data_IF_141133633543
#
_entry.id   IF_141133633543
#
_cell.length_a   1.000
_cell.length_b   1.000
_cell.length_c   1.000
_cell.angle_alpha   90.00
_cell.angle_beta   90.00
_cell.angle_gamma   90.00
#
_symmetry.space_group_name_H-M   'P 1'
#
loop_
_entity.id
_entity.type
_entity.pdbx_description
1 polymer ?
#
# COMPACT_ATOMS: atom_id res chain seq x y z
N UNK A 1 -10.39 0.50 -9.92
CA UNK A 1 -10.49 0.02 -8.52
C UNK A 1 -10.17 0.63 -6.86
N UNK A 2 -11.42 0.92 -6.32
CA UNK A 2 -10.64 2.18 -5.08
C UNK A 2 -10.35 1.31 -4.50
N UNK A 3 -9.16 1.95 -3.92
CA UNK A 3 -8.53 1.20 -3.08
C UNK A 3 -8.31 2.58 -1.84
N UNK A 4 -7.80 2.03 -0.16
CA UNK A 4 -7.59 3.00 1.01
C UNK A 4 -7.01 4.50 0.46
N UNK A 5 -6.80 4.07 -0.24
CA UNK A 5 -5.45 5.87 -0.71
C UNK A 5 -6.90 6.64 -1.40
N UNK A 6 -8.19 6.34 -2.04
CA UNK A 6 -8.98 6.70 -2.97
C UNK A 6 -9.80 7.02 -1.75
N UNK A 7 -10.63 6.19 -1.11
CA UNK A 7 -11.32 6.28 0.31
C UNK A 7 -10.99 7.46 1.38
N UNK A 8 -9.39 7.45 1.80
CA UNK A 8 -8.91 8.92 2.28
C UNK A 8 -8.84 9.58 1.97
N UNK A 9 -8.63 10.17 0.58
CA UNK A 9 -8.73 11.03 -0.12
C UNK A 9 -10.18 12.00 -0.50
N UNK A 10 -11.72 10.54 -0.31
CA UNK A 10 -12.52 11.12 -0.29
C UNK A 10 -13.13 12.18 0.83
N UNK A 11 -12.41 12.80 1.76
CA UNK A 11 -12.95 13.05 2.85
C UNK A 11 -14.33 12.97 3.35
N UNK A 12 -14.57 10.93 3.60
CA UNK A 12 -15.62 10.62 4.47
C UNK A 12 -16.75 10.58 3.48
N UNK A 13 -16.72 10.68 1.90
CA UNK A 13 -17.65 10.61 0.96
C UNK A 13 -18.01 8.95 -0.03
N UNK A 14 -16.72 8.49 0.54
CA UNK A 14 -16.67 6.79 -0.06
C UNK A 14 -16.68 6.19 1.37
N UNK A 15 -17.70 5.12 1.82
CA UNK A 15 -17.40 4.13 2.92
C UNK A 15 -16.97 2.97 1.78
N UNK A 16 -15.81 2.20 2.50
CA UNK A 16 -15.23 1.02 2.27
C UNK A 16 -16.49 -0.40 3.20
N UNK A 17 -16.72 -0.95 2.28
CA UNK A 17 -17.58 -2.10 2.57
C UNK A 17 -16.67 -3.27 2.92
N UNK A 18 -16.92 -4.11 3.92
CA UNK A 18 -16.38 -5.53 4.58
C UNK A 18 -17.30 -6.69 2.76
N UNK A 19 -16.22 -7.55 2.80
CA UNK A 19 -15.82 -8.60 1.91
C UNK A 19 -15.99 -9.47 2.65
N UNK A 20 -17.16 -10.60 3.14
CA UNK A 20 -17.20 -11.74 3.17
C UNK A 20 -17.49 -11.33 5.06
N UNK A 21 -17.75 -10.53 5.71
CA UNK A 21 -17.93 -9.59 6.45
C UNK A 21 -15.96 -9.55 7.16
N UNK A 22 -15.21 -9.92 6.14
CA UNK A 22 -13.99 -9.17 6.69
C UNK A 22 -13.71 -7.62 6.24
N UNK A 23 -13.21 -6.89 7.16
CA UNK A 23 -13.08 -5.34 6.35
C UNK A 23 -11.46 -5.49 5.57
N UNK A 24 -11.33 -4.06 4.99
CA UNK A 24 -10.53 -3.70 4.28
C UNK A 24 -9.02 -3.35 5.16
N UNK A 25 -8.77 -4.06 6.31
CA UNK A 25 -7.78 -3.56 6.82
C UNK A 25 -6.09 -3.73 6.71
N UNK A 26 -5.69 -2.80 7.11
CA UNK A 26 -4.19 -2.52 6.97
C UNK A 26 -4.04 -4.23 7.77
N UNK A 27 -4.02 -4.72 8.96
CA UNK A 27 -4.10 -5.83 9.45
C UNK A 27 -4.87 -7.30 8.78
N UNK A 28 -5.87 -7.39 8.39
CA UNK A 28 -6.13 -7.96 7.17
C UNK A 28 -5.72 -8.50 6.00
N UNK A 29 -5.15 -7.55 5.50
CA UNK A 29 -4.31 -7.23 4.20
C UNK A 29 -2.87 -7.74 4.63
N UNK A 30 -2.09 -7.71 5.27
CA UNK A 30 -0.97 -8.19 6.07
C UNK A 30 -1.13 -9.88 6.43
N UNK A 31 -2.17 -10.27 7.00
CA UNK A 31 -2.61 -11.61 7.30
C UNK A 31 -2.96 -12.24 6.19
N UNK A 32 -3.41 -11.67 5.12
CA UNK A 32 -3.93 -12.05 3.57
C UNK A 32 -5.12 -12.74 3.58
N UNK A 33 -6.03 -12.12 4.86
CA UNK A 33 -7.97 -12.81 5.19
C UNK A 33 -9.00 -11.72 4.37
N UNK A 34 -7.94 -10.28 3.62
CA UNK A 34 -8.75 -9.83 2.89
C UNK A 34 -8.47 -10.09 1.58
N UNK A 35 -9.39 -10.54 0.75
CA UNK A 35 -9.03 -11.49 -0.54
C UNK A 35 -8.75 -10.19 -1.80
N UNK A 36 -9.71 -9.11 -1.59
CA UNK A 36 -9.24 -7.79 -2.26
C UNK A 36 -8.00 -7.07 -2.86
N UNK A 37 -6.83 -7.59 -2.77
CA UNK A 37 -5.93 -6.81 -2.53
C UNK A 37 -4.90 -6.51 -4.43
N UNK A 38 -4.19 -5.54 -4.19
CA UNK A 38 -3.49 -5.69 -5.29
C UNK A 38 -1.83 -5.13 -4.93
N UNK A 39 -0.87 -5.97 -5.64
CA UNK A 39 0.35 -5.27 -5.32
C UNK A 39 0.88 -4.24 -6.21
N UNK A 40 1.84 -2.78 -5.72
CA UNK A 40 2.27 -2.05 -6.02
C UNK A 40 3.30 -2.44 -6.43
N UNK A 41 4.18 -2.64 -7.91
CA UNK A 41 5.14 -2.68 -8.29
C UNK A 41 6.20 -1.40 -9.24
N UNK A 42 7.69 -1.32 -8.36
CA UNK A 42 8.05 -0.08 -9.00
C UNK A 42 9.68 -1.82 -9.36
N UNK A 43 9.40 -1.09 -10.97
CA UNK A 43 9.77 -1.94 -11.71
C UNK A 43 11.05 -1.74 -12.24
N UNK A 44 12.45 -2.10 -12.34
CA UNK A 44 13.94 -1.81 -13.09
C UNK A 44 13.63 -2.46 -14.66
N UNK A 45 13.95 -1.77 -15.73
CA UNK A 45 14.25 -2.96 -16.72
C UNK A 45 15.78 -3.22 -16.71
N UNK A 46 16.43 -2.54 -15.89
CA UNK A 46 18.14 -3.76 -15.67
C UNK A 46 18.86 -3.06 -14.61
N UNK A 47 19.96 -3.76 -14.27
CA UNK A 47 20.24 -3.26 -12.54
C UNK A 47 20.48 -1.38 -12.12
N UNK A 48 19.15 -1.57 -11.02
CA UNK A 48 19.34 0.72 -10.95
C UNK A 48 20.64 0.89 -10.56
N UNK A 49 20.37 2.37 -11.45
CA UNK A 49 21.82 3.09 -11.27
C UNK A 49 21.51 3.42 -9.45
N UNK A 50 22.86 3.99 -8.87
CA UNK A 50 23.14 4.06 -7.47
C UNK A 50 21.86 5.11 -6.92
N UNK A 51 21.67 6.29 -7.75
CA UNK A 51 20.19 7.32 -7.41
C UNK A 51 19.05 6.17 -7.05
N UNK A 52 18.58 5.44 -7.89
CA UNK A 52 17.51 4.94 -8.24
C UNK A 52 17.71 3.20 -6.77
N UNK A 53 18.41 2.95 -6.80
CA UNK A 53 18.55 1.85 -5.71
C UNK A 53 18.59 2.67 -4.32
N UNK A 54 18.84 3.46 -4.11
CA UNK A 54 18.44 4.21 -2.50
C UNK A 54 17.65 4.94 -2.93
N UNK A 55 16.94 5.29 -3.90
CA UNK A 55 15.40 5.47 -3.60
C UNK A 55 14.74 4.12 -3.37
N UNK A 56 14.18 2.61 -4.25
CA UNK A 56 14.43 1.53 -3.51
C UNK A 56 14.71 1.55 -2.21
N UNK A 57 15.38 1.46 -1.49
CA UNK A 57 16.22 0.89 -0.11
C UNK A 57 15.18 2.41 0.43
N UNK A 58 14.81 3.75 0.39
CA UNK A 58 14.36 4.55 0.98
C UNK A 58 12.89 3.71 0.89
N UNK A 59 12.32 3.34 0.10
CA UNK A 59 10.85 2.85 0.22
C UNK A 59 10.68 1.89 1.07
N UNK A 60 11.66 1.01 1.30
CA UNK A 60 11.95 -0.12 1.99
C UNK A 60 11.70 -0.04 3.47
N UNK A 61 12.39 1.47 3.63
CA UNK A 61 12.90 1.61 5.11
C UNK A 61 11.80 1.76 5.76
N UNK A 62 11.83 2.10 7.01
CA UNK A 62 11.21 2.41 8.44
C UNK A 62 10.20 3.87 8.04
N UNK A 63 11.43 4.84 7.17
CA UNK A 63 10.62 5.92 7.04
C UNK A 63 10.11 6.13 5.91
N UNK A 64 10.10 5.32 4.99
CA UNK A 64 8.90 4.67 3.73
C UNK A 64 7.96 4.22 4.69
N UNK A 65 7.77 3.65 5.31
CA UNK A 65 6.57 2.79 5.40
C UNK A 65 5.67 4.00 6.44
N UNK A 66 6.65 4.31 7.10
CA UNK A 66 5.48 5.82 7.97
C UNK A 66 4.66 6.35 6.37
N UNK A 67 5.70 6.91 5.53
CA UNK A 67 5.14 7.60 4.33
C UNK A 67 3.48 6.82 3.57
N UNK A 68 4.08 5.54 3.28
CA UNK A 68 2.74 4.45 3.02
C UNK A 68 2.06 4.70 3.76
N UNK A 69 2.18 4.62 4.72
CA UNK A 69 0.50 4.34 5.98
C UNK A 69 0.12 5.83 6.20
N UNK A 70 0.71 6.70 6.29
CA UNK A 70 0.50 8.27 5.97
C UNK A 70 -0.73 8.40 4.92
N UNK A 71 -0.58 7.54 3.62
CA UNK A 71 -0.98 7.90 2.66
C UNK A 71 -2.29 6.36 2.37
N UNK A 72 -2.29 5.73 3.39
CA UNK A 72 -3.10 4.81 3.37
C UNK A 72 -3.11 3.59 2.40
N UNK A 73 -2.14 2.89 2.56
CA UNK A 73 -1.40 2.37 1.81
C UNK A 73 -0.58 1.44 2.75
N UNK A 74 -0.67 -0.27 2.66
CA UNK A 74 -0.22 -1.12 3.40
C UNK A 74 1.47 -1.43 2.42
N UNK A 75 2.07 -1.10 3.35
CA UNK A 75 3.74 -1.07 2.97
C UNK A 75 3.91 -3.04 2.67
N UNK A 76 4.56 -3.10 1.63
CA UNK A 76 5.14 -4.19 1.19
C UNK A 76 6.34 -5.02 2.20
N UNK A 77 6.58 -6.37 2.81
CA UNK A 77 7.50 -6.93 3.09
C UNK A 77 8.77 -6.77 2.49
#
# INVERSE_FOLDING_TARGET
MTSHAEIGKSGGRIKPLSLGEIAPSAGNVQNKTYALTRDSFLVTKAAPSSAVTRFLEFVRSAAGEKVIVANGAVPAK
#
